data_IF_347034565086
#
_entry.id   IF_347034565086
#
_cell.length_a   1.000
_cell.length_b   1.000
_cell.length_c   1.000
_cell.angle_alpha   90.00
_cell.angle_beta   90.00
_cell.angle_gamma   90.00
#
_symmetry.space_group_name_H-M   'P 1'
#
loop_
_entity.id
_entity.type
_entity.pdbx_description
1 polymer ?
#
# COMPACT_ATOMS: atom_id res chain seq x y z
N UNK A 1 8.22 -7.46 57.00
CA UNK A 1 9.18 -8.06 56.56
C UNK A 1 9.40 -9.11 56.08
N UNK A 2 10.06 -9.55 54.68
CA UNK A 2 10.79 -9.01 54.02
C UNK A 2 11.03 -9.06 52.40
N UNK A 3 10.71 -7.86 51.59
CA UNK A 3 12.34 -8.00 50.90
C UNK A 3 12.87 -9.18 50.34
N UNK A 4 12.44 -9.30 48.75
CA UNK A 4 14.01 -9.30 47.88
C UNK A 4 13.90 -10.47 46.87
N UNK A 5 14.23 -9.92 45.84
CA UNK A 5 14.98 -10.27 44.78
C UNK A 5 14.52 -11.45 43.75
N UNK A 6 14.36 -11.31 42.37
CA UNK A 6 15.06 -11.95 41.41
C UNK A 6 15.82 -12.99 41.41
N UNK A 7 15.42 -13.93 39.77
CA UNK A 7 16.40 -14.56 38.52
C UNK A 7 15.00 -14.66 38.23
N UNK A 8 14.66 -14.65 36.80
CA UNK A 8 15.63 -14.76 35.62
C UNK A 8 15.98 -16.16 35.28
N UNK A 9 15.65 -16.98 34.49
CA UNK A 9 16.69 -18.13 33.61
C UNK A 9 15.61 -18.36 32.18
N UNK A 10 16.02 -17.87 31.17
CA UNK A 10 15.93 -18.28 29.77
C UNK A 10 15.59 -19.65 29.69
N UNK A 11 14.85 -20.11 29.41
CA UNK A 11 14.70 -21.52 28.61
C UNK A 11 14.24 -21.28 27.36
N UNK A 12 15.47 -21.21 26.49
CA UNK A 12 15.09 -20.93 24.90
C UNK A 12 15.28 -22.75 24.37
N UNK A 13 13.50 -22.79 24.08
CA UNK A 13 13.70 -24.24 23.88
C UNK A 13 13.67 -24.93 21.93
N UNK A 14 15.11 -25.57 22.27
CA UNK A 14 15.62 -26.17 20.65
C UNK A 14 14.37 -26.74 20.07
N UNK A 15 14.56 -26.80 18.84
CA UNK A 15 13.72 -26.98 18.14
C UNK A 15 13.65 -28.83 17.66
N UNK A 16 12.52 -29.42 18.03
CA UNK A 16 12.79 -31.21 17.98
C UNK A 16 12.02 -31.61 16.73
N UNK A 17 13.38 -32.44 16.10
CA UNK A 17 12.89 -32.99 14.70
C UNK A 17 10.92 -33.91 14.42
N UNK A 18 10.28 -33.71 13.30
CA UNK A 18 9.01 -34.39 13.46
C UNK A 18 9.34 -35.72 12.85
N UNK A 19 8.38 -36.39 13.17
CA UNK A 19 7.91 -37.64 12.95
C UNK A 19 7.42 -37.19 11.68
N UNK A 20 7.98 -37.48 10.69
CA UNK A 20 6.71 -38.33 9.07
C UNK A 20 5.95 -39.25 9.44
N UNK A 21 4.82 -38.81 9.04
CA UNK A 21 3.59 -40.04 9.00
C UNK A 21 2.22 -39.76 9.21
N UNK A 22 1.49 -39.34 8.04
CA UNK A 22 0.35 -39.79 7.53
C UNK A 22 -0.76 -39.36 8.60
N UNK A 23 -1.50 -38.25 8.34
CA UNK A 23 -2.27 -37.43 8.64
C UNK A 23 -2.70 -36.39 8.04
N UNK A 24 -2.24 -36.13 6.84
CA UNK A 24 -2.77 -34.14 6.49
C UNK A 24 -4.00 -34.17 5.54
N UNK A 25 -4.84 -34.91 5.31
CA UNK A 25 -5.93 -35.08 4.70
C UNK A 25 -7.37 -35.31 5.90
N UNK A 26 -7.66 -34.51 6.27
CA UNK A 26 -8.84 -34.27 7.00
C UNK A 26 -9.16 -33.12 8.70
N UNK A 27 -8.56 -32.04 8.19
CA UNK A 27 -8.58 -30.77 9.58
C UNK A 27 -8.66 -29.52 8.34
N UNK A 28 -9.75 -29.69 7.29
CA UNK A 28 -9.95 -28.38 6.85
C UNK A 28 -11.14 -27.87 6.79
N UNK A 29 -11.84 -26.87 6.90
CA UNK A 29 -13.29 -26.19 7.06
C UNK A 29 -13.78 -26.21 8.87
N UNK A 30 -13.10 -25.71 10.01
CA UNK A 30 -13.44 -24.98 10.72
C UNK A 30 -12.70 -24.07 11.39
N UNK A 31 -11.38 -23.71 11.08
CA UNK A 31 -10.82 -22.84 11.83
C UNK A 31 -10.54 -21.19 11.35
N UNK A 32 -11.38 -20.35 12.36
CA UNK A 32 -11.55 -19.05 12.16
C UNK A 32 -10.48 -18.50 11.86
N UNK A 33 -9.97 -17.29 10.67
CA UNK A 33 -9.17 -16.33 10.61
C UNK A 33 -8.60 -16.13 11.47
N UNK A 34 -7.33 -16.12 12.10
CA UNK A 34 -6.23 -16.09 13.50
C UNK A 34 -6.85 -14.13 13.82
N UNK A 35 -6.60 -13.70 12.66
CA UNK A 35 -6.92 -11.93 12.63
C UNK A 35 -8.72 -11.84 13.54
N UNK A 36 -9.76 -12.81 12.90
CA UNK A 36 -10.91 -12.95 13.35
C UNK A 36 -11.32 -12.93 15.13
N UNK A 37 -10.28 -14.36 15.51
CA UNK A 37 -10.02 -14.35 17.33
C UNK A 37 -9.05 -13.30 17.52
N UNK A 38 -8.54 -12.81 17.27
CA UNK A 38 -7.66 -11.52 17.89
C UNK A 38 -8.39 -10.28 17.96
N UNK A 39 -9.40 -9.78 16.93
CA UNK A 39 -10.74 -8.90 17.18
C UNK A 39 -11.59 -9.46 17.68
N UNK A 40 -12.14 -10.47 18.18
CA UNK A 40 -13.75 -10.92 19.31
C UNK A 40 -12.48 -11.15 20.57
N UNK A 41 -11.12 -11.83 20.88
CA UNK A 41 -11.01 -11.37 21.85
C UNK A 41 -10.52 -10.11 22.68
N UNK A 42 -10.21 -8.42 21.76
CA UNK A 42 -9.93 -7.55 21.96
C UNK A 42 -11.16 -6.48 22.19
N UNK A 43 -12.34 -7.33 21.35
CA UNK A 43 -13.57 -7.04 21.28
C UNK A 43 -14.21 -7.53 22.88
N UNK A 44 -14.30 -8.48 23.51
CA UNK A 44 -14.57 -9.18 24.40
C UNK A 44 -13.78 -7.95 26.15
N UNK A 45 -12.43 -8.10 25.97
CA UNK A 45 -11.46 -7.68 26.32
C UNK A 45 -12.27 -6.20 26.78
N UNK A 46 -12.04 -5.21 25.64
CA UNK A 46 -13.35 -3.96 25.70
C UNK A 46 -14.29 -4.33 26.58
N UNK A 47 -15.44 -4.98 26.21
CA UNK A 47 -16.53 -5.16 26.92
C UNK A 47 -16.80 -5.26 28.61
N UNK A 48 -15.45 -6.39 28.93
CA UNK A 48 -14.84 -6.75 30.21
C UNK A 48 -14.61 -5.51 31.21
N UNK A 49 -13.83 -4.17 30.16
CA UNK A 49 -13.58 -3.22 30.97
C UNK A 49 -14.08 -2.34 31.02
N UNK A 50 -15.49 -2.10 29.82
CA UNK A 50 -16.94 -1.40 30.35
C UNK A 50 -17.19 -1.80 31.45
N UNK A 51 -17.63 -3.02 31.52
CA UNK A 51 -18.69 -3.38 32.95
C UNK A 51 -17.94 -3.47 34.01
N UNK A 52 -16.56 -3.66 34.30
CA UNK A 52 -15.54 -3.20 35.52
C UNK A 52 -15.44 -1.75 35.93
N UNK A 53 -15.45 -1.21 34.69
CA UNK A 53 -15.42 0.45 35.29
C UNK A 53 -17.16 1.03 35.22
N UNK A 54 -18.29 0.31 34.93
CA UNK A 54 -19.27 0.11 35.37
C UNK A 54 -19.45 -0.11 36.98
N UNK A 55 -18.94 -1.18 37.39
CA UNK A 55 -18.96 -1.21 38.72
C UNK A 55 -18.16 -0.24 39.76
N UNK A 56 -17.01 -0.31 39.19
CA UNK A 56 -16.16 0.76 39.94
C UNK A 56 -16.83 2.07 40.09
N UNK A 57 -17.60 2.60 39.08
CA UNK A 57 -18.58 4.09 39.22
C UNK A 57 -19.68 3.97 40.20
N UNK A 58 -20.28 2.77 40.16
CA UNK A 58 -21.58 2.45 41.22
C UNK A 58 -20.56 2.29 42.50
N UNK A 59 -19.79 1.42 42.83
CA UNK A 59 -18.61 1.69 44.20
C UNK A 59 -18.67 2.35 44.63
N UNK A 60 -18.08 3.73 43.82
CA UNK A 60 -17.55 5.12 44.30
C UNK A 60 -18.96 6.03 44.65
N UNK A 61 -20.04 5.54 44.01
CA UNK A 61 -21.28 6.08 44.17
C UNK A 61 -21.69 5.88 45.65
N UNK A 62 -21.67 4.38 46.07
CA UNK A 62 -22.09 3.93 47.24
C UNK A 62 -21.29 4.89 48.27
N UNK A 63 -20.21 4.47 48.45
CA UNK A 63 -18.96 5.29 49.35
C UNK A 63 -19.33 6.43 49.58
N UNK A 64 -19.52 7.49 48.36
CA UNK A 64 -19.82 8.80 48.64
C UNK A 64 -21.10 9.51 49.46
N UNK A 65 -22.10 8.25 49.11
CA UNK A 65 -23.26 8.03 50.10
C UNK A 65 -22.87 8.18 51.10
N UNK A 66 -22.29 6.83 51.63
CA UNK A 66 -21.95 6.50 52.87
C UNK A 66 -21.29 7.89 53.45
N UNK A 67 -20.26 8.28 53.20
CA UNK A 67 -19.41 9.69 53.24
C UNK A 67 -20.06 10.81 53.48
N UNK A 68 -21.50 10.78 52.85
CA UNK A 68 -22.12 11.57 52.98
C UNK A 68 -23.32 11.84 54.12
N UNK A 69 -23.67 10.72 54.68
CA UNK A 69 -24.60 10.13 55.35
C UNK A 69 -23.65 10.21 57.06
N UNK A 70 -22.40 9.77 57.21
CA UNK A 70 -21.32 9.96 58.27
C UNK A 70 -21.42 11.27 58.36
N UNK A 71 -21.58 12.24 57.15
CA UNK A 71 -21.01 13.84 57.30
C UNK A 71 -22.43 14.23 58.18
N UNK A 72 -23.29 14.02 57.76
CA UNK A 72 -24.93 14.59 58.09
C UNK A 72 -24.97 13.95 59.28
N UNK A 73 -24.56 12.71 59.90
CA UNK A 73 -24.30 12.49 61.37
C UNK A 73 -23.80 13.19 62.22
N UNK A 74 -22.77 13.59 61.95
CA UNK A 74 -21.98 14.47 62.61
C UNK A 74 -22.15 15.68 62.57
N UNK A 75 -22.97 16.30 62.33
CA UNK A 75 -23.59 18.30 61.88
C UNK A 75 -24.45 17.64 62.94
N UNK A 76 -25.12 16.54 63.02
CA UNK A 76 -26.13 16.35 64.11
C UNK A 76 -25.67 16.41 65.41
N UNK A 77 -24.18 15.72 65.68
CA UNK A 77 -23.46 15.36 66.77
C UNK A 77 -23.05 17.12 67.83
N UNK A 78 -23.35 18.36 66.65
CA UNK A 78 -22.78 19.86 67.42
C UNK A 78 -23.60 20.29 68.11
N UNK A 79 -23.79 20.10 69.85
CA UNK A 79 -24.51 21.02 70.05
C UNK A 79 -24.43 22.42 70.39
N UNK A 80 -25.44 23.17 70.06
CA UNK A 80 -24.79 24.62 70.42
C UNK A 80 -25.11 25.00 71.55
N UNK A 81 -24.38 25.03 73.00
CA UNK A 81 -24.31 25.12 73.92
C UNK A 81 -22.71 25.64 74.65
N UNK A 82 -22.72 26.72 74.61
CA UNK A 82 -22.25 27.61 75.45
C UNK A 82 -22.05 26.84 77.08
N UNK A 83 -20.63 27.26 77.19
CA UNK A 83 -20.04 27.73 78.40
C UNK A 83 -20.24 25.94 79.71
N UNK A 84 -18.68 25.49 80.19
CA UNK A 84 -18.43 24.95 81.61
C UNK A 84 -18.25 23.72 81.30
N UNK A 85 -17.16 22.75 81.03
CA UNK A 85 -16.00 23.25 82.40
C UNK A 85 -15.01 22.68 81.89
N UNK A 86 -13.81 23.11 82.38
CA UNK A 86 -12.29 22.92 81.91
C UNK A 86 -12.04 22.22 83.02
N UNK A 87 -11.78 20.41 82.45
CA UNK A 87 -11.36 19.68 83.12
C UNK A 87 -11.43 18.22 82.42
N UNK A 88 -12.02 17.51 81.97
CA UNK A 88 -12.29 16.26 81.68
C UNK A 88 -13.06 16.16 80.16
N UNK A 89 -12.96 17.06 78.94
CA UNK A 89 -13.08 16.71 78.07
C UNK A 89 -11.84 16.05 76.55
N UNK A 90 -11.03 15.69 76.94
CA UNK A 90 -9.40 15.03 76.51
C UNK A 90 -10.43 14.11 75.67
N UNK A 91 -11.19 13.00 76.12
CA UNK A 91 -11.41 11.55 75.50
C UNK A 91 -12.29 11.73 73.93
N UNK A 92 -13.14 12.89 74.13
CA UNK A 92 -14.15 13.11 73.12
C UNK A 92 -13.54 14.29 71.79
N UNK A 93 -12.36 15.13 72.45
CA UNK A 93 -11.91 15.96 71.47
C UNK A 93 -10.41 14.80 70.51
N UNK A 94 -10.06 13.23 71.48
CA UNK A 94 -9.10 12.47 70.79
C UNK A 94 -10.18 12.03 69.98
N UNK A 95 -11.18 11.61 70.39
CA UNK A 95 -12.37 11.10 69.30
C UNK A 95 -12.47 11.99 67.68
N UNK A 96 -12.61 12.83 68.32
CA UNK A 96 -12.80 13.84 66.91
C UNK A 96 -11.88 14.48 66.12
N UNK A 97 -10.64 14.18 66.60
CA UNK A 97 -9.07 13.98 65.95
C UNK A 97 -9.12 13.26 65.12
N UNK A 98 -9.21 12.19 65.51
CA UNK A 98 -9.28 10.14 65.00
C UNK A 98 -10.30 10.45 63.78
N UNK A 99 -11.82 11.08 64.15
CA UNK A 99 -12.86 10.50 62.97
C UNK A 99 -12.44 11.89 62.03
N UNK A 100 -12.12 13.03 62.00
CA UNK A 100 -11.34 13.73 61.10
C UNK A 100 -10.15 13.64 60.55
N UNK A 101 -9.56 12.37 60.89
CA UNK A 101 -8.02 12.44 60.16
C UNK A 101 -8.59 10.60 59.69
N UNK A 102 -9.51 10.26 59.62
CA UNK A 102 -10.17 8.83 59.04
C UNK A 102 -11.37 9.82 57.90
N UNK A 103 -11.38 10.69 58.04
CA UNK A 103 -12.71 11.54 56.78
C UNK A 103 -11.15 12.26 55.98
N UNK A 104 -10.45 12.59 56.23
CA UNK A 104 -9.16 13.08 55.46
C UNK A 104 -8.73 12.09 54.76
N UNK A 105 -8.61 10.79 55.39
CA UNK A 105 -7.91 9.95 54.40
C UNK A 105 -8.92 9.02 53.42
N UNK A 106 -10.25 8.98 53.44
CA UNK A 106 -11.42 8.47 52.59
C UNK A 106 -11.46 9.47 51.78
N UNK A 107 -11.17 10.81 52.15
CA UNK A 107 -11.52 12.33 51.12
C UNK A 107 -9.76 11.61 50.18
N UNK A 108 -8.71 11.91 50.58
CA UNK A 108 -7.66 11.76 49.88
C UNK A 108 -7.75 10.42 49.21
N UNK A 109 -8.57 9.60 49.38
CA UNK A 109 -8.32 8.01 48.44
C UNK A 109 -9.77 7.94 47.46
N UNK A 110 -10.94 9.02 47.64
CA UNK A 110 -11.75 9.05 46.45
C UNK A 110 -11.33 9.99 45.96
N UNK A 111 -10.31 10.98 46.23
CA UNK A 111 -9.63 11.63 45.04
C UNK A 111 -8.78 11.05 44.57
N UNK A 112 -7.59 10.24 44.46
CA UNK A 112 -6.95 9.08 43.66
C UNK A 112 -7.90 7.91 43.37
N UNK A 113 -8.90 7.94 43.13
CA UNK A 113 -9.51 6.70 42.60
C UNK A 113 -10.16 7.74 41.76
N UNK A 114 -10.47 9.34 41.35
CA UNK A 114 -10.99 10.03 40.79
C UNK A 114 -10.44 10.49 39.44
N UNK A 115 -8.92 10.82 39.96
CA UNK A 115 -8.07 10.74 39.13
C UNK A 115 -7.71 9.28 38.25
N UNK A 116 -7.37 8.33 39.15
CA UNK A 116 -7.00 6.75 38.09
C UNK A 116 -7.74 6.77 37.20
N UNK A 117 -9.28 7.18 37.64
CA UNK A 117 -10.72 7.03 36.11
C UNK A 117 -10.45 8.26 35.31
N UNK A 118 -10.24 9.68 35.71
CA UNK A 118 -9.85 10.47 34.60
C UNK A 118 -9.18 9.65 34.07
N UNK A 119 -7.70 8.87 34.06
CA UNK A 119 -6.14 8.92 33.11
C UNK A 119 -6.86 7.48 32.75
N UNK A 120 -7.64 6.92 33.38
CA UNK A 120 -7.99 5.56 32.69
C UNK A 120 -8.91 6.08 31.45
N UNK A 121 -9.97 6.97 31.63
CA UNK A 121 -10.75 7.67 30.48
C UNK A 121 -9.43 8.09 29.21
N UNK A 122 -8.75 8.95 29.64
CA UNK A 122 -7.71 9.58 28.64
C UNK A 122 -7.22 8.33 27.95
N UNK A 123 -6.83 7.16 28.41
CA UNK A 123 -6.07 5.65 27.58
C UNK A 123 -6.76 5.11 27.00
N UNK A 124 -8.31 5.14 27.29
CA UNK A 124 -9.20 4.57 26.31
C UNK A 124 -9.57 5.24 25.24
N UNK A 125 -9.90 6.59 25.11
CA UNK A 125 -10.08 7.80 24.17
C UNK A 125 -8.80 7.52 23.60
N UNK A 126 -7.07 7.19 23.81
CA UNK A 126 -6.65 7.44 22.94
C UNK A 126 -6.28 5.53 22.43
N UNK A 127 -6.39 4.77 22.75
CA UNK A 127 -6.79 3.62 22.14
C UNK A 127 -8.02 3.54 20.76
N UNK A 128 -9.06 4.12 21.03
CA UNK A 128 -9.84 4.42 20.37
C UNK A 128 -9.23 5.02 19.06
N UNK A 129 -8.74 6.29 19.24
CA UNK A 129 -8.30 6.27 18.22
C UNK A 129 -7.26 5.86 17.66
N UNK A 130 -6.59 5.40 18.08
CA UNK A 130 -5.63 4.05 17.63
C UNK A 130 -6.24 3.21 16.34
N UNK A 131 -7.58 2.83 17.12
CA UNK A 131 -7.87 1.67 16.51
C UNK A 131 -8.42 1.92 15.22
N UNK A 132 -9.53 3.55 15.38
CA UNK A 132 -9.88 4.11 14.38
C UNK A 132 -8.65 4.51 13.15
N UNK A 133 -7.87 5.40 13.30
CA UNK A 133 -6.44 5.42 12.43
C UNK A 133 -6.26 4.02 11.74
N UNK A 134 -5.78 2.67 12.61
CA UNK A 134 -5.63 1.51 11.70
C UNK A 134 -6.21 1.01 11.03
N UNK A 135 -7.68 1.36 11.49
CA UNK A 135 -9.15 1.06 10.59
C UNK A 135 -8.72 1.89 8.92
N UNK A 136 -8.86 3.14 9.06
CA UNK A 136 -8.89 3.34 8.07
C UNK A 136 -7.30 3.43 7.15
N UNK A 137 -6.29 3.06 8.38
CA UNK A 137 -5.29 2.43 7.28
C UNK A 137 -5.22 1.34 6.17
N UNK A 138 -6.28 0.77 7.26
CA UNK A 138 -6.77 -0.84 6.22
C UNK A 138 -7.66 -0.28 5.44
N UNK A 139 -8.71 0.47 5.47
CA UNK A 139 -9.69 0.64 4.47
C UNK A 139 -8.33 1.14 3.07
N UNK A 140 -7.91 2.43 3.24
CA UNK A 140 -6.62 3.02 2.15
C UNK A 140 -5.89 1.57 1.13
N UNK A 141 -5.69 0.67 2.29
CA UNK A 141 -4.61 -0.47 2.07
C UNK A 141 -5.41 -1.23 1.17
N UNK A 142 -6.51 -1.66 1.25
CA UNK A 142 -7.67 -1.70 0.50
C UNK A 142 -7.75 -1.86 -0.62
N UNK A 143 -8.66 -0.20 -0.87
CA UNK A 143 -8.16 0.50 -1.93
C UNK A 143 -7.22 0.82 -3.31
N UNK A 144 -6.20 -0.12 -2.44
CA UNK A 144 -4.83 0.61 -3.05
C UNK A 144 -4.41 -1.24 -3.94
N UNK A 145 -5.02 -2.37 -3.25
CA UNK A 145 -4.55 -3.42 -3.40
C UNK A 145 -5.81 -3.64 -4.81
N UNK A 146 -7.18 -3.06 -4.74
CA UNK A 146 -8.18 -3.36 -5.44
C UNK A 146 -7.61 -2.62 -7.03
N UNK A 147 -7.27 -1.45 -6.78
CA UNK A 147 -6.88 -0.57 -7.86
C UNK A 147 -5.18 -1.16 -8.52
N UNK A 148 -4.02 -1.36 -7.61
CA UNK A 148 -3.23 -2.25 -8.53
C UNK A 148 -4.05 -4.00 -9.51
N UNK A 149 -4.66 -4.77 -8.32
CA UNK A 149 -5.53 -5.40 -9.24
C UNK A 149 -5.55 -5.10 -10.34
N UNK A 150 -6.20 -4.00 -10.90
CA UNK A 150 -7.20 -3.91 -11.82
C UNK A 150 -5.84 -3.65 -12.66
N UNK A 151 -5.08 -2.65 -12.58
CA UNK A 151 -3.90 -2.29 -13.16
C UNK A 151 -3.33 -3.16 -13.39
N UNK A 152 -2.66 -4.22 -12.72
CA UNK A 152 -1.88 -5.90 -13.24
C UNK A 152 -3.14 -6.64 -14.12
N UNK A 153 -4.40 -6.40 -14.35
CA UNK A 153 -5.29 -7.43 -14.64
C UNK A 153 -5.51 -6.49 -16.33
N UNK A 154 -5.29 -5.48 -16.41
CA UNK A 154 -5.51 -4.77 -17.43
C UNK A 154 -3.78 -4.68 -18.26
N UNK A 155 -2.80 -4.74 -17.32
CA UNK A 155 -1.18 -5.62 -17.99
C UNK A 155 -0.95 -6.80 -18.40
N UNK A 156 -1.83 -7.61 -17.69
CA UNK A 156 -1.89 -8.62 -18.20
C UNK A 156 -2.86 -9.34 -19.41
N UNK A 157 -4.00 -8.42 -19.66
CA UNK A 157 -4.76 -8.37 -20.66
C UNK A 157 -3.88 -7.86 -21.85
N UNK A 158 -3.33 -6.84 -21.89
CA UNK A 158 -2.66 -6.19 -22.48
C UNK A 158 -1.08 -7.13 -23.32
N UNK A 159 -0.71 -7.93 -22.22
CA UNK A 159 0.14 -8.38 -22.34
C UNK A 159 -0.32 -9.73 -23.67
N UNK A 160 -1.40 -10.27 -23.37
CA UNK A 160 -1.96 -11.06 -23.99
C UNK A 160 -2.41 -10.94 -25.52
N UNK A 161 -3.06 -9.63 -25.89
CA UNK A 161 -3.33 -9.28 -27.13
C UNK A 161 -2.01 -9.01 -27.43
N UNK A 162 -0.69 -8.34 -26.64
CA UNK A 162 0.38 -8.31 -27.91
C UNK A 162 0.61 -9.53 -28.09
N UNK A 163 0.94 -10.71 -27.48
CA UNK A 163 1.07 -11.87 -27.39
C UNK A 163 0.34 -12.86 -29.08
N UNK A 164 -0.93 -12.60 -28.98
CA UNK A 164 -1.70 -12.68 -29.87
C UNK A 164 -1.41 -12.21 -31.38
N UNK A 165 -1.59 -10.92 -31.27
CA UNK A 165 -1.05 -10.04 -32.52
C UNK A 165 0.49 -10.56 -33.19
N UNK A 166 1.54 -11.07 -31.96
CA UNK A 166 2.74 -11.47 -32.95
C UNK A 166 2.64 -13.02 -33.36
N UNK A 167 2.06 -13.97 -32.68
CA UNK A 167 1.61 -14.89 -33.02
C UNK A 167 0.75 -14.97 -34.55
N UNK A 168 -0.36 -13.87 -34.70
CA UNK A 168 -0.63 -13.56 -36.11
C UNK A 168 0.15 -13.58 -37.23
N UNK A 169 1.05 -12.12 -36.69
CA UNK A 169 1.68 -11.67 -37.79
C UNK A 169 2.75 -12.90 -38.38
N UNK A 170 3.14 -13.88 -37.51
CA UNK A 170 3.84 -15.19 -37.67
C UNK A 170 2.95 -15.67 -38.85
N UNK A 171 2.02 -15.71 -38.61
CA UNK A 171 1.00 -16.77 -39.64
C UNK A 171 0.61 -15.89 -40.87
N UNK A 172 0.85 -14.98 -41.11
CA UNK A 172 1.10 -13.82 -41.99
C UNK A 172 2.48 -14.03 -42.69
N UNK A 173 3.43 -13.67 -41.99
CA UNK A 173 4.64 -14.38 -42.73
C UNK A 173 4.72 -15.27 -43.22
N UNK A 174 4.39 -16.04 -43.03
CA UNK A 174 4.70 -18.07 -43.41
C UNK A 174 3.59 -17.62 -44.92
N UNK A 175 1.92 -17.40 -44.59
CA UNK A 175 1.20 -17.06 -45.82
C UNK A 175 2.08 -16.19 -47.18
N UNK A 176 2.91 -15.02 -46.60
CA UNK A 176 3.77 -14.47 -47.60
C UNK A 176 4.80 -15.11 -48.03
N UNK A 177 5.40 -15.86 -47.36
CA UNK A 177 6.67 -16.70 -47.52
C UNK A 177 6.03 -17.55 -48.76
N UNK A 178 5.41 -18.20 -48.28
CA UNK A 178 4.77 -19.39 -49.34
C UNK A 178 4.06 -18.89 -50.25
N UNK A 179 3.21 -17.71 -50.97
CA UNK A 179 3.20 -16.69 -52.00
C UNK A 179 4.36 -16.47 -52.62
N UNK A 180 5.64 -16.23 -51.80
CA UNK A 180 6.49 -15.59 -53.34
C UNK A 180 7.29 -16.94 -53.11
N UNK A 181 7.07 -18.87 -52.60
CA UNK A 181 7.90 -19.11 -53.19
C UNK A 181 6.88 -19.94 -54.40
N UNK A 182 5.75 -19.79 -54.49
CA UNK A 182 4.90 -20.76 -55.53
C UNK A 182 5.47 -19.13 -56.56
N UNK A 183 5.45 -17.97 -56.52
CA UNK A 183 5.70 -16.71 -57.35
C UNK A 183 7.64 -17.46 -58.35
N UNK A 184 8.15 -17.57 -56.96
CA UNK A 184 9.60 -18.01 -57.77
C UNK A 184 9.40 -19.22 -58.47
N UNK A 185 8.40 -19.96 -57.76
CA UNK A 185 8.37 -21.70 -58.63
C UNK A 185 7.68 -21.51 -60.26
N UNK A 186 6.68 -20.43 -60.33
CA UNK A 186 5.63 -20.44 -61.59
C UNK A 186 7.10 -19.63 -62.35
N UNK A 187 7.89 -18.56 -62.24
CA UNK A 187 8.98 -18.05 -62.61
C UNK A 187 10.11 -18.63 -63.15
N UNK A 188 10.95 -19.76 -62.52
CA UNK A 188 11.57 -20.50 -62.92
C UNK A 188 10.40 -21.78 -64.01
N UNK A 189 9.68 -22.05 -63.65
CA UNK A 189 9.30 -22.68 -64.57
C UNK A 189 8.61 -21.98 -66.02
N UNK A 190 8.33 -21.17 -66.19
CA UNK A 190 8.33 -19.77 -67.18
C UNK A 190 9.24 -19.86 -67.80
N UNK A 191 10.49 -19.57 -67.10
CA UNK A 191 12.14 -19.39 -67.89
C UNK A 191 12.71 -20.61 -68.38
N UNK A 192 11.98 -21.67 -67.57
CA UNK A 192 12.37 -23.19 -68.15
C UNK A 192 11.70 -23.46 -69.52
N UNK A 193 10.57 -23.42 -69.83
CA UNK A 193 9.64 -23.45 -71.02
C UNK A 193 10.46 -22.18 -71.66
N UNK A 194 10.91 -21.16 -71.56
CA UNK A 194 11.51 -20.09 -72.84
C UNK A 194 12.97 -21.13 -72.97
N UNK A 195 13.64 -21.26 -72.71
CA UNK A 195 14.94 -22.00 -73.01
C UNK A 195 14.72 -23.34 -73.25
N UNK A 196 13.67 -24.02 -73.36
CA UNK A 196 13.34 -25.16 -73.98
C UNK A 196 12.77 -24.98 -75.30
N UNK A 197 11.91 -23.92 -75.28
CA UNK A 197 11.55 -23.51 -76.60
C UNK A 197 13.11 -22.90 -77.75
N UNK A 198 13.36 -21.75 -77.01
CA UNK A 198 14.97 -21.42 -77.46
C UNK A 198 15.51 -22.58 -78.25
N UNK A 199 15.84 -23.74 -76.99
CA UNK A 199 16.37 -24.68 -78.27
C UNK A 199 15.67 -25.81 -78.76
N UNK A 200 14.44 -25.51 -79.35
CA UNK A 200 13.55 -26.24 -80.34
C UNK A 200 13.76 -25.16 -81.26
N UNK A 201 13.65 -24.40 -81.88
CA UNK A 201 13.62 -23.16 -82.54
C UNK A 201 15.57 -22.90 -83.18
N UNK A 202 15.57 -24.09 -84.34
CA UNK A 202 16.63 -24.25 -84.83
C UNK A 202 16.15 -25.01 -86.30
N UNK A 203 15.28 -24.01 -86.68
CA UNK A 203 15.22 -24.20 -88.16
C UNK A 203 14.10 -23.64 -89.00
N UNK A 204 14.41 -22.65 -89.78
CA UNK A 204 13.48 -21.71 -90.36
C UNK A 204 12.39 -20.67 -90.45
N UNK A 205 12.85 -19.71 -91.39
CA UNK A 205 11.86 -18.09 -91.75
C UNK A 205 10.93 -18.89 -91.86
N UNK A 206 9.42 -17.55 -91.58
CA UNK A 206 9.24 -17.18 -92.69
C UNK A 206 8.82 -15.88 -93.06
N UNK A 207 9.08 -15.54 -94.16
CA UNK A 207 9.55 -13.79 -94.91
C UNK A 207 7.26 -14.41 -95.96
N UNK A 208 6.74 -13.24 -95.14
CA UNK A 208 5.04 -13.19 -96.63
C UNK A 208 4.40 -12.36 -95.49
N UNK A 209 4.14 -11.26 -96.51
CA UNK A 209 3.27 -10.02 -96.42
C UNK A 209 1.80 -10.13 -96.77
N UNK A 210 0.95 -10.16 -95.56
CA UNK A 210 -0.10 -9.76 -95.91
C UNK A 210 -0.85 -8.76 -95.50
N UNK A 211 -1.00 -7.03 -95.97
CA UNK A 211 -2.18 -6.15 -95.63
C UNK A 211 -3.44 -6.67 -95.85
N UNK A 212 -4.24 -6.40 -95.20
CA UNK A 212 -5.47 -5.17 -94.99
C UNK A 212 -6.61 -5.78 -94.17
N UNK A 213 -6.81 -4.92 -93.45
CA UNK A 213 -8.28 -4.29 -93.60
C UNK A 213 -8.51 -3.42 -92.12
N UNK A 214 -9.04 -2.80 -91.83
CA UNK A 214 -9.30 -1.52 -90.67
C UNK A 214 -10.78 -1.86 -89.79
N UNK A 215 -11.16 -1.58 -88.63
CA UNK A 215 -11.80 -0.14 -88.76
C UNK A 215 -12.16 -0.39 -86.76
N UNK A 216 -11.91 0.40 -86.18
CA UNK A 216 -12.94 1.67 -85.30
C UNK A 216 -13.28 1.27 -83.59
N UNK A 217 -12.37 1.90 -82.68
CA UNK A 217 -12.43 2.72 -81.84
C UNK A 217 -11.99 2.59 -80.87
N UNK A 218 -11.37 2.86 -79.58
CA UNK A 218 -11.50 4.45 -79.25
C UNK A 218 -10.16 5.00 -78.46
N UNK A 219 -9.52 6.02 -78.29
CA UNK A 219 -8.69 6.89 -77.57
C UNK A 219 -9.10 6.40 -75.79
N UNK A 220 -8.27 6.08 -74.95
CA UNK A 220 -7.70 7.87 -74.79
C UNK A 220 -6.16 7.34 -73.44
N UNK A 221 -4.69 7.19 -73.51
CA UNK A 221 -4.21 8.23 -73.67
C UNK A 221 -3.88 8.67 -72.13
N UNK A 222 -2.71 8.59 -71.47
CA UNK A 222 -1.55 9.27 -71.34
C UNK A 222 -2.02 10.21 -69.57
N UNK A 223 -1.36 10.08 -68.50
CA UNK A 223 0.36 10.09 -68.77
C UNK A 223 0.15 10.39 -66.69
N UNK A 224 1.00 9.80 -66.24
CA UNK A 224 1.77 10.41 -64.93
C UNK A 224 3.45 11.16 -65.59
N UNK A 225 3.75 12.28 -65.36
CA UNK A 225 3.83 12.29 -64.04
C UNK A 225 4.44 13.79 -63.50
N UNK A 226 4.70 14.36 -62.43
CA UNK A 226 4.69 15.58 -62.04
C UNK A 226 5.69 15.86 -60.55
N UNK A 227 6.95 15.67 -60.62
CA UNK A 227 7.80 15.93 -59.44
C UNK A 227 7.41 17.34 -59.70
N UNK A 228 7.35 18.01 -58.12
CA UNK A 228 8.15 19.35 -57.70
C UNK A 228 8.32 19.65 -56.12
N UNK A 229 9.53 19.35 -55.94
CA UNK A 229 10.29 19.91 -54.50
C UNK A 229 10.17 21.43 -55.01
N UNK A 230 10.09 22.23 -54.07
CA UNK A 230 10.80 23.50 -53.24
C UNK A 230 10.57 23.63 -52.13
N UNK A 231 11.23 23.99 -50.78
CA UNK A 231 11.02 24.50 -49.73
C UNK A 231 11.25 26.42 -49.26
N UNK A 232 10.56 26.60 -48.10
CA UNK A 232 11.34 27.79 -47.36
C UNK A 232 10.05 27.75 -46.27
N UNK A 233 10.33 27.93 -45.05
CA UNK A 233 11.04 28.76 -44.13
C UNK A 233 10.19 29.86 -43.64
N UNK A 234 9.80 29.22 -41.89
CA UNK A 234 10.69 29.75 -40.91
C UNK A 234 10.11 30.73 -40.06
N UNK A 235 9.73 30.73 -39.31
CA UNK A 235 9.32 31.51 -37.87
C UNK A 235 7.30 31.40 -37.42
N UNK A 236 7.43 31.04 -36.17
CA UNK A 236 7.70 32.04 -34.87
C UNK A 236 7.97 30.63 -33.66
N UNK A 237 8.91 30.91 -33.19
CA UNK A 237 9.52 30.81 -31.44
C UNK A 237 8.11 30.89 -30.70
N UNK A 238 8.63 29.70 -29.64
CA UNK A 238 7.81 30.20 -28.22
C UNK A 238 8.36 28.55 -27.37
N UNK A 239 9.73 28.66 -27.25
CA UNK A 239 10.50 28.08 -26.47
C UNK A 239 9.82 27.27 -25.42
N UNK A 240 9.91 26.30 -25.02
CA UNK A 240 9.88 25.75 -23.60
C UNK A 240 11.38 24.34 -23.40
N UNK A 241 11.95 24.03 -22.16
CA UNK A 241 13.42 23.70 -22.07
C UNK A 241 13.08 22.34 -22.76
N UNK A 242 14.01 21.60 -23.33
CA UNK A 242 13.73 20.12 -23.24
C UNK A 242 14.34 19.23 -21.97
N UNK A 243 13.09 19.13 -22.11
CA UNK A 243 13.02 17.70 -20.65
C UNK A 243 13.37 17.02 -21.20
N UNK A 244 14.46 16.25 -21.28
CA UNK A 244 14.58 15.00 -21.61
C UNK A 244 13.92 14.11 -20.39
N UNK A 245 12.70 13.60 -20.72
CA UNK A 245 12.12 12.76 -19.78
C UNK A 245 12.71 11.28 -19.84
N UNK A 246 14.00 11.31 -19.43
CA UNK A 246 14.08 10.14 -18.79
C UNK A 246 13.32 9.12 -17.54
N UNK A 247 12.93 7.91 -18.15
CA UNK A 247 12.27 7.51 -17.43
C UNK A 247 12.39 7.39 -16.37
N UNK A 248 11.07 7.34 -15.08
CA UNK A 248 11.84 8.15 -13.51
C UNK A 248 12.36 5.94 -12.83
N UNK A 249 13.30 6.27 -12.36
CA UNK A 249 14.35 5.39 -12.04
C UNK A 249 13.67 5.78 -10.95
N UNK A 250 13.62 4.32 -10.36
CA UNK A 250 13.30 4.13 -8.73
C UNK A 250 14.41 3.01 -8.32
N UNK A 251 14.43 3.95 -7.03
CA UNK A 251 15.69 3.37 -5.93
C UNK A 251 15.21 2.55 -5.07
N UNK A 252 15.31 1.71 -4.14
CA UNK A 252 15.02 1.45 -2.75
C UNK A 252 15.97 1.63 -2.07
N UNK A 253 15.63 2.32 -0.97
CA UNK A 253 16.53 2.73 0.62
C UNK A 253 17.20 1.07 1.25
N UNK A 254 18.02 1.22 1.42
CA UNK A 254 18.82 0.19 1.93
C UNK A 254 18.73 0.71 3.73
N UNK A 255 19.32 -0.28 4.50
CA UNK A 255 19.18 -0.08 6.03
C UNK A 255 20.76 1.15 6.07
N UNK A 256 20.66 2.10 6.73
CA UNK A 256 21.77 3.13 6.70
C UNK A 256 21.89 4.26 5.52
N UNK A 257 21.46 3.95 4.63
CA UNK A 257 21.23 4.69 3.47
C UNK A 257 20.78 6.19 3.68
N UNK A 258 22.10 6.97 3.24
CA UNK A 258 21.23 8.97 3.55
C UNK A 258 21.00 9.38 2.05
N UNK A 259 19.87 10.54 2.26
CA UNK A 259 20.29 10.95 0.82
C UNK A 259 21.26 11.84 0.05
N UNK A 260 22.22 12.09 0.50
CA UNK A 260 23.61 12.29 -0.12
C UNK A 260 24.49 11.25 -0.45
N UNK A 261 24.17 10.01 0.23
CA UNK A 261 24.51 8.70 0.06
C UNK A 261 24.27 8.33 -0.98
N UNK A 262 22.73 7.96 -1.41
CA UNK A 262 22.27 7.68 -2.57
C UNK A 262 22.51 8.41 -3.41
N UNK A 263 22.27 9.84 -3.69
CA UNK A 263 22.54 11.02 -4.38
C UNK A 263 23.56 10.85 -5.04
N UNK A 264 25.27 10.59 -4.18
CA UNK A 264 26.68 10.06 -4.55
C UNK A 264 26.92 9.04 -5.39
N UNK A 265 25.84 7.88 -5.56
CA UNK A 265 25.45 6.98 -5.96
C UNK A 265 24.95 7.16 -7.25
N UNK A 266 23.98 7.69 -7.51
CA UNK A 266 23.52 7.68 -8.57
C UNK A 266 23.94 9.10 -9.48
N UNK A 267 24.40 10.77 -9.44
CA UNK A 267 24.66 11.26 -10.02
C UNK A 267 25.87 11.43 -9.33
N UNK A 268 26.55 10.80 -8.89
CA UNK A 268 28.44 10.93 -8.56
C UNK A 268 28.57 12.32 -7.30
N UNK A 269 27.49 13.00 -7.30
CA UNK A 269 27.74 14.07 -6.61
C UNK A 269 26.73 14.28 -5.50
N UNK A 270 27.55 14.28 -4.06
CA UNK A 270 26.62 14.05 -2.55
C UNK A 270 25.77 15.39 -2.39
N UNK A 271 26.18 16.57 -2.91
CA UNK A 271 25.69 17.50 -2.61
C UNK A 271 24.01 18.11 -3.27
N UNK A 272 24.12 16.83 -4.85
CA UNK A 272 22.55 16.81 -5.29
C UNK A 272 21.42 15.95 -4.73
N UNK A 273 21.69 15.80 -3.41
CA UNK A 273 20.63 15.38 -2.35
C UNK A 273 19.23 15.94 -2.73
N UNK A 274 19.08 17.27 -2.73
CA UNK A 274 17.94 18.28 -2.87
C UNK A 274 16.79 17.95 -3.91
N UNK A 275 17.59 17.93 -5.09
CA UNK A 275 16.88 17.17 -6.48
C UNK A 275 15.68 15.54 -6.18
N UNK A 276 16.23 14.99 -5.13
CA UNK A 276 15.78 13.50 -4.88
C UNK A 276 14.69 14.05 -3.76
N UNK A 277 15.35 14.60 -2.91
CA UNK A 277 14.56 15.09 -2.05
C UNK A 277 13.03 16.01 -2.24
N UNK A 278 13.21 16.64 -3.63
CA UNK A 278 12.08 17.65 -3.91
C UNK A 278 11.01 16.67 -4.82
N UNK A 279 11.74 15.75 -5.75
CA UNK A 279 11.01 14.88 -5.95
C UNK A 279 10.20 13.56 -5.43
N UNK A 280 10.47 13.49 -4.61
CA UNK A 280 10.04 12.85 -3.21
C UNK A 280 9.21 13.84 -2.00
N UNK A 281 9.04 14.65 -2.12
CA UNK A 281 8.46 15.73 -1.20
C UNK A 281 7.07 15.20 -0.56
N UNK A 282 6.18 14.50 -1.38
CA UNK A 282 4.84 13.63 -0.90
C UNK A 282 4.90 12.49 0.00
N UNK A 283 6.21 12.19 -0.36
CA UNK A 283 6.79 11.16 0.34
C UNK A 283 7.71 10.63 1.94
N UNK A 284 8.61 12.31 1.66
CA UNK A 284 9.53 12.53 2.87
C UNK A 284 9.20 13.65 3.71
N UNK A 285 8.72 13.56 4.52
CA UNK A 285 8.49 14.75 5.30
C UNK A 285 9.90 15.69 5.76
N UNK A 286 10.75 15.03 6.01
CA UNK A 286 12.25 15.36 5.81
C UNK A 286 13.34 15.04 5.51
N UNK A 287 14.65 15.69 5.34
CA UNK A 287 15.35 14.62 4.35
C UNK A 287 16.20 13.62 5.17
N UNK A 288 16.17 13.43 6.07
CA UNK A 288 16.65 12.74 7.29
C UNK A 288 15.18 11.04 7.44
N UNK A 289 14.25 11.23 7.25
CA UNK A 289 13.08 10.29 7.51
C UNK A 289 12.91 9.27 6.38
N UNK A 290 14.18 8.63 6.10
CA UNK A 290 14.45 7.63 5.48
C UNK A 290 14.12 6.36 5.99
N UNK A 291 13.34 5.42 5.29
CA UNK A 291 13.18 4.22 6.25
C UNK A 291 13.82 3.41 5.20
N UNK A 292 14.33 1.63 5.53
CA UNK A 292 15.06 0.81 4.86
C UNK A 292 13.40 0.73 4.07
N UNK A 293 13.85 -0.16 2.75
CA UNK A 293 12.95 -0.54 1.85
C UNK A 293 11.91 0.45 0.99
N UNK A 294 12.00 1.62 1.52
CA UNK A 294 11.46 2.46 0.58
C UNK A 294 11.67 2.78 -0.67
N UNK A 295 10.90 3.03 -1.58
CA UNK A 295 11.02 3.31 -3.06
C UNK A 295 10.99 4.81 -3.37
N UNK A 296 12.30 5.35 -3.73
CA UNK A 296 12.49 6.86 -4.19
C UNK A 296 12.50 7.16 -5.11
N UNK A 297 11.91 8.41 -5.99
CA UNK A 297 11.21 8.29 -6.94
C UNK A 297 13.22 9.24 -7.71
N UNK A 298 14.35 9.33 -8.74
CA UNK A 298 15.23 9.82 -9.35
C UNK A 298 14.80 10.20 -10.14
N UNK A 299 14.74 11.56 -10.38
CA UNK A 299 14.91 12.24 -11.67
C UNK A 299 15.58 11.95 -12.57
#
# INVERSE_FOLDING_TARGET
MLMGLLAATLAWAQPQPQPEGSNAEQVTANEPPIEAVTDQRVKQRIDDLVTETGQLRAEVATQSELLRRLMSGLDGLLPVSSQQDLGTLSPQQEQLTACRSELAELSARLQQQQLALSEAQRRAEKAEKTTAAMNEAQAHAATEIERLSTELAMAKARQTEALQQAVDLERRLATAEARLARVTANGQQAQAAATAAASAEGGSEPSGLAIEDAKRRDATAAETPGLAVTPSETERSGGHASAQSTAPVFYEVRAADTLSRISARVYGDASAWERIYDANRDLLATPEALSPGMSLVIP
#
